data_IF_258154283916
#
_entry.id   IF_258154283916
#
_cell.length_a   1.000
_cell.length_b   1.000
_cell.length_c   1.000
_cell.angle_alpha   90.00
_cell.angle_beta   90.00
_cell.angle_gamma   90.00
#
_symmetry.space_group_name_H-M   'P 1'
#
loop_
_entity.id
_entity.type
_entity.pdbx_description
1 polymer ?
#
# COMPACT_ATOMS: atom_id res chain seq x y z
N UNK A 1 34.41 28.24 9.72
CA UNK A 1 33.21 28.32 8.57
C UNK A 1 33.92 27.34 8.29
N UNK A 2 32.89 25.90 8.28
CA UNK A 2 32.98 24.46 7.78
C UNK A 2 33.54 25.08 6.20
N UNK A 3 34.11 23.67 5.62
CA UNK A 3 34.73 23.42 4.69
C UNK A 3 33.84 23.29 3.19
N UNK A 4 32.39 23.46 4.13
CA UNK A 4 30.87 23.18 2.86
C UNK A 4 30.47 24.21 2.98
N UNK A 5 30.60 25.35 3.86
CA UNK A 5 29.78 26.20 4.33
C UNK A 5 28.72 25.88 5.16
N UNK A 6 28.25 25.10 5.78
CA UNK A 6 27.59 24.56 6.72
C UNK A 6 27.93 25.62 8.10
N UNK A 7 27.06 25.87 8.92
CA UNK A 7 27.13 26.52 10.02
C UNK A 7 27.58 24.85 11.00
N UNK A 8 27.62 25.35 12.25
CA UNK A 8 28.44 24.38 13.13
C UNK A 8 27.14 23.18 13.59
N UNK A 9 26.01 23.55 13.99
CA UNK A 9 24.73 23.43 14.12
C UNK A 9 23.93 23.20 12.69
N UNK A 10 24.65 22.57 11.98
CA UNK A 10 23.42 22.25 10.72
C UNK A 10 24.00 21.03 9.86
N UNK A 11 22.76 19.78 10.28
CA UNK A 11 23.01 18.85 9.16
C UNK A 11 23.11 19.35 7.89
N UNK A 12 23.55 18.28 7.37
CA UNK A 12 23.75 17.85 5.42
C UNK A 12 22.21 18.15 5.03
N UNK A 13 21.71 18.06 3.86
CA UNK A 13 21.11 17.71 3.09
C UNK A 13 20.51 16.10 3.48
N UNK A 14 19.46 16.16 4.10
CA UNK A 14 19.03 15.19 4.09
C UNK A 14 18.08 14.77 3.35
N UNK A 15 17.76 13.19 2.80
CA UNK A 15 16.70 12.97 2.15
C UNK A 15 16.30 11.66 2.26
N UNK A 16 15.09 11.29 2.53
CA UNK A 16 14.27 9.95 3.18
C UNK A 16 13.55 9.40 1.52
N UNK A 17 13.93 8.32 0.73
CA UNK A 17 13.23 8.10 -0.29
C UNK A 17 12.21 6.10 0.14
N UNK A 18 11.42 6.67 0.21
CA UNK A 18 10.76 5.43 0.76
C UNK A 18 10.57 4.26 -0.42
N UNK A 19 9.98 2.58 0.44
CA UNK A 19 9.59 2.21 -0.82
C UNK A 19 10.37 1.47 -2.31
N UNK A 20 11.88 2.00 -1.69
CA UNK A 20 12.81 1.59 -3.47
C UNK A 20 12.95 -0.01 -3.44
N UNK A 21 12.80 -0.71 -2.42
CA UNK A 21 12.66 -2.12 -3.18
C UNK A 21 11.27 -3.14 -3.78
N UNK A 22 11.16 -3.48 -4.41
CA UNK A 22 9.70 -4.17 -4.37
C UNK A 22 9.36 -5.44 -3.35
N UNK A 23 10.60 -5.61 -2.90
CA UNK A 23 10.01 -7.14 -2.26
C UNK A 23 10.61 -7.42 -0.86
N UNK A 24 11.16 -5.79 -0.30
CA UNK A 24 11.15 -5.83 1.19
C UNK A 24 9.90 -4.79 1.88
N UNK A 25 9.16 -5.56 3.10
CA UNK A 25 8.40 -5.27 3.30
C UNK A 25 8.43 -3.69 4.33
N UNK A 26 9.69 -3.35 4.35
CA UNK A 26 9.85 -1.82 4.45
C UNK A 26 11.12 -1.45 3.89
N UNK A 27 11.66 -0.22 2.80
CA UNK A 27 12.31 -0.61 1.80
C UNK A 27 12.57 1.09 2.32
N UNK A 28 13.88 1.65 1.98
CA UNK A 28 14.39 3.22 2.51
C UNK A 28 15.65 3.34 1.82
N UNK A 29 15.67 4.32 1.04
CA UNK A 29 17.29 4.96 0.00
C UNK A 29 17.00 6.16 1.32
N UNK A 30 18.15 6.18 2.29
CA UNK A 30 18.74 7.19 3.01
C UNK A 30 19.44 7.74 2.93
N UNK A 31 20.10 9.17 2.32
CA UNK A 31 20.65 10.23 2.25
C UNK A 31 21.44 11.52 3.20
N UNK A 32 22.88 11.12 3.54
CA UNK A 32 23.27 12.34 4.15
C UNK A 32 24.29 13.51 3.55
N UNK A 33 24.08 14.32 3.22
CA UNK A 33 24.78 14.97 2.12
C UNK A 33 25.31 13.75 0.98
N UNK A 34 26.24 13.16 0.38
CA UNK A 34 27.04 12.62 -0.03
C UNK A 34 26.91 11.09 0.67
N UNK A 35 26.67 10.70 1.82
CA UNK A 35 26.01 9.45 2.47
C UNK A 35 25.24 8.97 2.44
N UNK A 36 25.08 7.52 1.24
CA UNK A 36 23.87 7.02 0.98
C UNK A 36 23.81 5.53 1.58
N UNK A 37 22.72 5.26 2.06
CA UNK A 37 22.29 3.84 2.72
C UNK A 37 20.83 3.54 2.36
N UNK A 38 21.00 2.26 1.84
CA UNK A 38 19.63 1.46 1.37
C UNK A 38 20.07 0.67 2.57
N UNK A 39 18.25 1.00 3.41
CA UNK A 39 17.83 0.08 4.74
C UNK A 39 16.63 -0.65 4.32
N UNK A 40 16.91 -1.83 4.46
CA UNK A 40 15.40 -2.88 4.07
C UNK A 40 15.39 -3.48 5.16
N UNK A 41 13.76 -3.88 5.60
CA UNK A 41 13.69 -4.35 6.84
C UNK A 41 13.06 -5.93 6.12
N UNK A 42 12.99 -7.00 6.64
CA UNK A 42 12.32 -7.96 6.19
C UNK A 42 11.80 -8.98 7.25
N UNK A 43 10.45 -9.39 7.05
CA UNK A 43 9.56 -9.96 8.17
C UNK A 43 10.15 -11.66 8.33
N UNK A 44 10.39 -12.18 9.33
CA UNK A 44 10.74 -13.77 8.83
C UNK A 44 9.57 -14.27 10.65
N UNK A 45 8.89 -15.66 10.09
CA UNK A 45 8.01 -15.81 10.59
C UNK A 45 8.49 -17.35 12.12
N UNK A 46 9.91 -16.76 12.26
CA UNK A 46 10.74 -17.27 13.03
C UNK A 46 11.20 -16.64 13.87
N UNK A 47 12.22 -17.55 14.66
CA UNK A 47 13.49 -16.56 16.04
C UNK A 47 14.69 -16.88 15.88
N UNK A 48 15.27 -16.33 16.73
CA UNK A 48 16.30 -17.10 17.24
C UNK A 48 16.35 -18.48 18.19
N UNK A 49 17.22 -19.76 18.55
CA UNK A 49 16.65 -20.44 18.90
C UNK A 49 16.75 -20.65 20.37
N UNK A 50 17.47 -19.30 20.78
CA UNK A 50 17.30 -19.06 22.55
C UNK A 50 16.02 -18.27 22.57
N UNK A 51 15.28 -18.29 21.97
CA UNK A 51 14.00 -17.29 22.04
C UNK A 51 12.97 -18.47 21.90
N UNK A 52 12.74 -19.51 20.98
CA UNK A 52 12.06 -20.57 20.80
C UNK A 52 10.81 -20.43 21.80
N UNK A 53 9.19 -20.56 21.90
CA UNK A 53 8.40 -20.82 22.50
C UNK A 53 8.54 -19.71 23.67
N UNK A 54 9.48 -18.34 23.67
CA UNK A 54 9.29 -17.25 24.81
C UNK A 54 8.11 -16.05 24.17
N UNK A 55 7.59 -16.37 23.23
CA UNK A 55 6.69 -15.55 23.11
C UNK A 55 7.18 -13.91 22.73
N UNK A 56 8.37 -13.98 22.34
CA UNK A 56 8.93 -12.39 22.12
C UNK A 56 9.65 -12.87 20.54
N UNK A 57 9.18 -11.81 20.20
CA UNK A 57 10.26 -11.25 18.63
C UNK A 57 11.40 -10.82 18.97
N UNK A 58 12.69 -10.64 17.80
CA UNK A 58 13.46 -10.30 17.51
C UNK A 58 13.97 -9.06 16.65
N UNK A 59 14.62 -8.62 16.95
CA UNK A 59 14.81 -6.97 15.95
C UNK A 59 16.58 -7.21 15.19
N UNK A 60 16.97 -7.34 14.65
CA UNK A 60 18.83 -8.18 14.12
C UNK A 60 19.39 -6.84 12.88
N UNK A 61 20.55 -6.56 12.80
CA UNK A 61 20.79 -6.38 11.72
C UNK A 61 22.00 -6.68 10.99
N UNK A 62 22.28 -6.35 9.83
CA UNK A 62 23.34 -6.54 8.73
C UNK A 62 23.78 -5.24 8.35
N UNK A 63 24.72 -4.98 8.04
CA UNK A 63 25.73 -3.99 7.81
C UNK A 63 26.80 -4.30 6.39
N UNK A 64 26.80 -3.60 5.07
CA UNK A 64 27.53 -3.40 4.56
C UNK A 64 27.71 -2.73 4.05
N UNK A 65 29.07 -2.79 3.84
CA UNK A 65 29.48 -1.66 2.17
C UNK A 65 29.93 -1.59 0.96
N UNK A 66 29.69 -1.08 -0.08
CA UNK A 66 29.66 -1.55 -1.45
C UNK A 66 31.22 -1.53 -1.49
N UNK A 67 32.04 -2.51 -2.11
CA UNK A 67 33.97 -2.05 -2.28
C UNK A 67 33.91 -0.95 -2.81
N UNK A 68 33.00 -0.04 -3.83
CA UNK A 68 33.38 1.34 -4.09
C UNK A 68 32.55 2.56 -3.74
N UNK A 69 32.01 2.44 -2.19
CA UNK A 69 31.14 3.20 -1.46
C UNK A 69 32.26 4.56 -1.05
N UNK A 70 33.75 4.24 -1.15
CA UNK A 70 34.43 4.74 -0.38
C UNK A 70 35.62 5.50 -1.73
N UNK A 71 36.07 6.75 -1.52
CA UNK A 71 37.54 7.24 -2.44
C UNK A 71 37.96 6.16 -2.75
N UNK A 72 38.73 5.29 -2.17
CA UNK A 72 39.70 4.10 -2.22
C UNK A 72 38.65 2.84 -2.42
N UNK A 73 38.91 1.53 -3.38
CA UNK A 73 37.99 0.47 -3.66
C UNK A 73 38.26 -0.55 -2.05
N UNK A 74 37.38 -0.64 -1.53
CA UNK A 74 38.04 -1.57 -0.33
C UNK A 74 37.78 -2.91 -0.68
N UNK A 75 38.47 -4.06 -0.38
CA UNK A 75 38.21 -5.19 -0.97
C UNK A 75 37.09 -5.97 -0.10
N UNK A 76 36.26 -6.59 -0.98
CA UNK A 76 34.77 -6.76 -1.01
C UNK A 76 34.89 -8.32 0.78
N UNK A 77 34.18 -7.81 1.54
CA UNK A 77 34.20 -8.95 2.60
C UNK A 77 34.17 -10.33 2.52
N UNK A 78 33.28 -10.94 1.59
CA UNK A 78 33.11 -12.36 1.66
C UNK A 78 34.37 -12.86 0.54
N UNK A 79 35.32 -11.99 -0.06
CA UNK A 79 36.56 -12.53 -0.63
C UNK A 79 37.79 -12.24 0.43
N UNK A 80 37.67 -11.88 1.57
CA UNK A 80 37.91 -11.89 2.82
C UNK A 80 38.28 -13.03 3.83
N UNK A 81 37.06 -14.09 3.76
CA UNK A 81 36.50 -15.08 4.18
C UNK A 81 35.72 -14.45 5.57
N UNK A 82 35.72 -13.55 6.19
CA UNK A 82 34.80 -13.19 7.37
C UNK A 82 34.60 -11.92 7.83
N UNK A 83 33.65 -11.60 8.37
CA UNK A 83 33.52 -9.74 8.37
C UNK A 83 34.69 -9.08 9.22
N UNK A 84 34.59 -8.09 8.87
CA UNK A 84 35.77 -6.97 9.73
C UNK A 84 35.51 -6.78 10.89
N UNK A 85 36.00 -5.93 11.86
CA UNK A 85 35.24 -5.72 13.25
C UNK A 85 34.51 -4.79 13.26
N UNK A 86 34.96 -3.16 12.31
CA UNK A 86 34.24 -2.20 12.50
C UNK A 86 32.69 -2.64 11.76
N UNK A 87 32.39 -3.74 10.84
CA UNK A 87 31.02 -4.52 10.76
C UNK A 87 30.49 -5.12 11.44
N UNK A 88 30.88 -5.51 12.00
CA UNK A 88 30.68 -6.88 13.23
C UNK A 88 29.90 -5.54 14.88
N UNK A 89 30.65 -4.43 14.80
CA UNK A 89 30.16 -3.29 15.82
C UNK A 89 29.29 -2.67 15.44
N UNK A 90 29.36 -2.52 14.05
CA UNK A 90 27.77 -1.66 13.84
C UNK A 90 26.75 -2.08 13.56
N UNK A 91 26.49 -3.54 13.24
CA UNK A 91 25.50 -4.81 13.03
C UNK A 91 25.18 -4.67 14.17
N UNK A 92 25.78 -5.01 15.61
CA UNK A 92 25.12 -5.00 16.80
C UNK A 92 24.73 -3.55 17.21
N UNK A 93 25.77 -2.37 16.77
CA UNK A 93 24.96 -1.28 17.36
C UNK A 93 23.54 -0.76 16.47
N UNK A 94 23.55 -0.79 15.63
CA UNK A 94 21.98 -0.79 14.53
C UNK A 94 20.94 -1.96 15.20
N UNK A 95 21.27 -3.26 15.71
CA UNK A 95 20.53 -4.12 16.19
C UNK A 95 19.81 -3.36 17.49
N UNK A 96 20.89 -2.98 18.50
CA UNK A 96 20.61 -2.58 19.50
C UNK A 96 19.57 -1.53 19.93
N UNK A 97 19.97 -0.94 19.26
CA UNK A 97 19.40 1.08 18.97
C UNK A 97 18.02 0.56 18.38
N UNK A 98 17.65 -0.24 17.84
CA UNK A 98 16.12 -0.73 17.07
C UNK A 98 15.48 -1.07 18.33
N UNK A 99 16.33 -2.56 18.39
CA UNK A 99 15.66 -3.18 19.86
C UNK A 99 15.18 -2.17 20.99
N UNK A 100 15.59 -1.45 21.33
CA UNK A 100 14.93 -0.70 22.41
C UNK A 100 13.82 0.16 22.58
N UNK A 101 13.76 0.44 21.08
CA UNK A 101 11.91 1.54 21.10
C UNK A 101 11.07 0.13 20.45
N UNK A 102 11.04 -1.15 20.47
CA UNK A 102 10.66 -2.05 19.71
C UNK A 102 9.81 -3.05 21.00
N UNK A 103 8.52 -3.35 21.41
CA UNK A 103 8.01 -3.86 22.23
C UNK A 103 8.24 -5.45 21.53
N UNK A 104 9.24 -6.10 22.28
CA UNK A 104 9.23 -7.94 21.59
C UNK A 104 8.25 -8.23 22.10
N UNK A 105 7.22 -8.33 23.01
CA UNK A 105 6.28 -9.11 23.39
C UNK A 105 5.03 -8.96 22.70
N UNK A 106 4.79 -7.80 21.91
CA UNK A 106 3.67 -7.30 21.46
C UNK A 106 4.60 -7.71 19.68
N UNK A 107 5.52 -7.38 19.33
CA UNK A 107 6.25 -8.48 17.69
C UNK A 107 5.68 -9.80 17.92
N UNK A 108 5.32 -10.49 18.61
CA UNK A 108 5.23 -11.80 19.06
C UNK A 108 6.59 -12.99 19.00
N UNK A 109 6.54 -14.27 18.10
CA UNK A 109 7.55 -15.01 17.80
C UNK A 109 7.95 -14.93 15.83
N UNK A 110 8.08 -13.61 15.84
CA UNK A 110 8.32 -13.09 14.59
C UNK A 110 9.81 -12.15 14.55
N UNK A 111 10.91 -12.55 13.40
CA UNK A 111 11.94 -11.57 13.19
C UNK A 111 12.08 -10.90 12.74
N UNK A 112 12.41 -9.16 12.88
CA UNK A 112 12.66 -8.52 11.73
C UNK A 112 14.38 -8.06 11.46
N UNK A 113 14.76 -8.56 10.16
CA UNK A 113 15.55 -8.32 9.43
C UNK A 113 16.07 -7.34 9.10
N UNK A 114 17.17 -6.69 9.88
CA UNK A 114 17.36 -5.15 9.27
C UNK A 114 18.96 -5.19 7.82
N UNK A 115 18.58 -5.03 6.86
CA UNK A 115 19.90 -5.06 5.98
C UNK A 115 20.25 -3.67 5.80
N UNK A 116 21.49 -2.85 6.36
CA UNK A 116 21.81 -1.63 5.61
C UNK A 116 22.84 -1.72 5.08
N UNK A 117 22.60 -1.24 3.11
CA UNK A 117 23.96 -1.50 2.31
C UNK A 117 24.68 -0.01 2.17
N UNK A 118 25.69 0.08 2.38
CA UNK A 118 25.73 1.65 2.66
C UNK A 118 26.46 1.95 0.87
N UNK A 119 25.89 2.51 -0.16
CA UNK A 119 26.36 2.73 -1.28
C UNK A 119 27.30 3.52 -1.58
N UNK A 120 27.02 4.83 -0.93
CA UNK A 120 28.35 6.12 -0.67
C UNK A 120 28.04 5.95 0.60
N UNK A 121 29.64 6.82 0.60
CA UNK A 121 30.21 6.96 2.00
C UNK A 121 30.61 7.85 2.42
N UNK A 122 31.02 9.15 2.80
CA UNK A 122 31.57 10.14 3.35
C UNK A 122 30.65 10.62 4.88
N UNK A 123 31.55 9.80 5.79
CA UNK A 123 31.19 10.45 7.12
C UNK A 123 29.95 9.29 7.29
N UNK A 124 29.35 9.57 8.89
CA UNK A 124 28.50 9.30 9.38
C UNK A 124 27.77 8.13 9.20
N UNK A 125 27.99 7.12 8.32
CA UNK A 125 27.11 5.80 7.94
C UNK A 125 26.61 5.02 8.75
N UNK A 126 27.08 4.88 9.91
CA UNK A 126 26.27 4.19 11.00
C UNK A 126 25.45 4.59 11.89
N UNK A 127 25.11 5.77 11.91
CA UNK A 127 24.18 6.75 12.25
C UNK A 127 23.14 7.31 11.52
N UNK A 128 23.46 7.25 10.06
CA UNK A 128 22.41 7.08 8.93
C UNK A 128 22.17 5.85 8.32
N UNK A 129 22.15 4.51 8.73
CA UNK A 129 22.21 3.32 8.69
C UNK A 129 20.90 3.65 9.82
N UNK A 130 21.06 3.64 11.13
CA UNK A 130 19.76 3.61 12.43
C UNK A 130 18.53 4.51 12.01
N UNK A 131 19.05 5.23 11.55
CA UNK A 131 18.08 6.43 11.24
C UNK A 131 16.96 5.80 9.98
N UNK A 132 17.88 5.36 8.91
CA UNK A 132 17.05 5.08 7.84
C UNK A 132 16.39 3.83 8.26
N UNK A 133 16.84 3.13 8.70
CA UNK A 133 16.47 1.42 9.28
C UNK A 133 15.37 1.52 10.56
N UNK A 134 14.91 2.56 11.17
CA UNK A 134 14.06 2.92 12.12
C UNK A 134 12.51 3.23 11.11
N UNK A 135 12.94 4.05 9.89
CA UNK A 135 11.98 4.32 8.81
C UNK A 135 11.53 2.76 8.09
N UNK A 136 12.56 2.18 7.71
CA UNK A 136 12.42 0.43 7.11
C UNK A 136 11.85 -0.44 8.46
N UNK A 137 12.17 -0.17 9.26
CA UNK A 137 11.35 -0.96 10.44
C UNK A 137 10.30 -0.68 10.58
N UNK A 138 9.73 0.83 10.85
CA UNK A 138 8.25 1.14 10.56
C UNK A 138 7.24 0.62 9.56
N UNK A 139 7.89 0.86 8.03
CA UNK A 139 7.23 0.62 6.76
C UNK A 139 7.09 -1.11 7.11
N UNK A 140 7.79 -2.18 7.30
CA UNK A 140 7.52 -3.47 7.48
C UNK A 140 6.91 -3.95 8.72
N UNK A 141 6.64 -2.54 9.75
CA UNK A 141 5.39 -2.91 10.59
C UNK A 141 4.40 -2.39 10.26
N UNK A 142 4.31 -1.21 9.69
CA UNK A 142 2.77 -0.81 8.94
C UNK A 142 2.00 -2.09 7.88
N UNK A 143 3.37 -2.70 7.05
CA UNK A 143 3.07 -3.95 6.51
C UNK A 143 2.18 -5.55 7.33
N UNK A 144 3.31 -5.63 8.19
CA UNK A 144 2.32 -6.22 8.61
C UNK A 144 0.87 -6.29 9.59
N UNK A 145 1.04 -5.44 9.37
CA UNK A 145 -0.54 -4.74 10.48
C UNK A 145 -1.47 -4.45 9.59
N UNK A 146 -1.45 -4.05 8.32
CA UNK A 146 -2.02 -4.22 7.24
C UNK A 146 -2.77 -5.26 6.83
N UNK A 147 -1.92 -6.38 6.90
CA UNK A 147 -1.76 -7.75 6.12
C UNK A 147 -2.74 -8.74 7.19
N UNK A 148 -2.93 -7.77 8.96
CA UNK A 148 -3.65 -8.43 9.41
C UNK A 148 -2.59 -9.51 10.43
N UNK A 149 -1.60 -9.23 10.18
CA UNK A 149 -0.43 -10.67 10.63
C UNK A 149 -0.14 -9.95 12.40
N UNK A 150 0.19 -8.46 12.88
CA UNK A 150 0.48 -7.92 13.58
C UNK A 150 -1.08 -6.99 13.99
N UNK A 151 -1.42 -7.33 15.79
CA UNK A 151 -2.98 -6.55 16.17
C UNK A 151 -2.98 -5.27 16.53
N UNK A 152 -0.75 -4.91 17.36
CA UNK A 152 -0.79 -4.07 17.64
C UNK A 152 0.59 -3.33 17.41
N UNK A 153 0.12 -2.11 17.42
CA UNK A 153 2.33 -1.71 17.03
C UNK A 153 3.15 -2.03 17.75
N UNK A 154 3.98 -2.83 17.44
CA UNK A 154 4.92 -2.90 18.89
C UNK A 154 6.04 -1.59 18.83
N UNK A 155 6.25 -0.28 18.05
CA UNK A 155 6.68 0.51 18.33
C UNK A 155 6.63 1.40 18.68
N UNK A 156 7.26 1.93 20.26
CA UNK A 156 7.31 2.93 21.18
C UNK A 156 7.39 4.17 20.94
N UNK A 157 8.01 4.69 20.30
CA UNK A 157 8.25 6.00 19.92
C UNK A 157 9.47 6.13 18.46
N UNK A 158 9.96 7.33 17.86
CA UNK A 158 11.00 7.19 17.07
C UNK A 158 12.45 7.27 17.65
N UNK A 159 13.26 6.92 16.59
CA UNK A 159 14.40 6.73 16.89
C UNK A 159 15.26 6.93 15.61
N UNK A 160 16.57 8.29 16.13
CA UNK A 160 16.95 8.44 15.07
C UNK A 160 18.87 8.60 15.82
N UNK A 161 19.86 8.56 15.03
CA UNK A 161 21.34 9.18 15.35
C UNK A 161 22.24 9.81 14.64
N UNK A 162 22.66 10.47 15.43
CA UNK A 162 23.80 11.25 14.31
C UNK A 162 25.44 11.67 14.92
N UNK A 163 25.90 11.98 14.04
CA UNK A 163 27.99 12.04 14.61
C UNK A 163 27.66 13.71 14.57
N UNK A 164 28.12 13.99 16.30
CA UNK A 164 29.02 15.01 16.36
C UNK A 164 30.75 14.89 16.84
N UNK A 165 31.28 16.05 16.76
CA UNK A 165 32.33 16.30 16.61
C UNK A 165 33.35 17.62 17.35
N UNK A 166 34.62 17.13 17.40
CA UNK A 166 35.14 18.71 17.74
C UNK A 166 36.53 18.77 16.59
N UNK A 167 36.58 19.35 16.45
CA UNK A 167 37.43 20.22 15.01
C UNK A 167 38.76 20.45 15.83
N UNK A 168 39.58 20.30 14.52
CA UNK A 168 41.30 21.02 15.17
C UNK A 168 41.28 21.89 16.48
N UNK A 169 40.80 22.89 15.45
CA UNK A 169 40.63 24.12 16.48
C UNK A 169 39.70 24.16 17.59
N UNK A 170 39.02 23.39 18.12
CA UNK A 170 38.45 22.83 19.20
C UNK A 170 36.88 23.54 18.93
N UNK A 171 36.56 23.37 17.56
CA UNK A 171 34.99 23.74 17.64
C UNK A 171 34.10 22.43 17.91
N UNK A 172 33.18 22.18 18.40
CA UNK A 172 32.33 21.15 18.24
C UNK A 172 30.98 21.42 17.07
N UNK A 173 31.02 20.42 15.99
CA UNK A 173 30.05 20.13 15.22
C UNK A 173 29.27 19.30 15.00
N UNK A 174 28.15 19.29 14.14
CA UNK A 174 27.33 18.24 14.06
C UNK A 174 27.35 17.92 12.41
N UNK A 175 26.83 16.28 12.60
CA UNK A 175 26.65 15.77 11.36
C UNK A 175 28.47 15.66 10.05
N UNK A 176 29.43 15.09 10.40
CA UNK A 176 30.43 15.30 10.35
C UNK A 176 30.96 14.48 9.12
N UNK A 177 31.69 15.43 7.90
CA UNK A 177 31.55 13.84 6.80
C UNK A 177 33.13 13.41 6.70
N UNK A 178 33.12 12.83 5.82
CA UNK A 178 34.41 11.94 5.99
C UNK A 178 35.64 13.34 6.52
N UNK A 179 36.17 14.07 5.49
CA UNK A 179 36.91 14.93 5.50
C UNK A 179 36.91 15.69 6.67
N UNK A 180 36.06 16.16 7.46
CA UNK A 180 35.92 16.46 8.73
C UNK A 180 36.06 15.58 10.15
N UNK A 181 35.44 14.13 10.07
CA UNK A 181 35.48 13.12 10.99
C UNK A 181 37.29 12.22 10.75
N UNK A 182 37.95 12.76 9.42
CA UNK A 182 39.29 11.68 9.69
C UNK A 182 39.93 13.15 10.56
N UNK A 183 39.72 14.34 10.34
CA UNK A 183 40.92 15.74 10.83
C UNK A 183 39.86 15.92 12.60
N UNK A 184 38.87 15.41 13.30
CA UNK A 184 38.44 15.56 13.94
C UNK A 184 39.25 15.25 15.19
N UNK A 185 39.34 15.84 16.43
CA UNK A 185 39.85 15.82 18.14
C UNK A 185 39.54 14.63 18.36
N UNK A 186 37.89 14.56 18.19
CA UNK A 186 36.99 13.97 19.09
C UNK A 186 35.59 13.66 18.03
N UNK A 187 35.37 12.23 17.92
CA UNK A 187 33.92 11.43 16.90
C UNK A 187 33.84 11.15 18.46
N UNK A 188 31.59 11.45 18.09
CA UNK A 188 30.84 10.82 18.95
C UNK A 188 29.70 10.41 18.12
N UNK A 189 29.30 9.47 18.35
CA UNK A 189 27.87 9.12 17.83
C UNK A 189 26.99 8.86 18.78
N UNK A 190 25.72 9.47 18.48
CA UNK A 190 24.39 9.63 19.83
C UNK A 190 22.94 8.89 19.01
N UNK A 191 22.99 8.08 19.60
CA UNK A 191 21.60 7.28 19.18
C UNK A 191 20.24 7.87 20.55
N UNK A 192 19.54 8.85 20.15
CA UNK A 192 18.62 9.14 21.16
C UNK A 192 16.60 8.66 20.62
N UNK A 193 15.86 8.52 21.79
CA UNK A 193 14.82 8.50 21.45
C UNK A 193 13.70 9.96 21.12
N UNK A 194 12.50 9.74 20.38
CA UNK A 194 11.65 11.07 20.30
C UNK A 194 11.33 11.54 22.00
N UNK A 195 11.26 11.02 22.92
CA UNK A 195 11.13 11.79 23.98
C UNK A 195 12.47 12.01 24.29
N UNK A 196 13.43 12.22 24.22
CA UNK A 196 14.86 12.68 24.29
C UNK A 196 15.54 11.74 25.35
N UNK A 197 15.19 10.60 25.47
CA UNK A 197 16.07 9.66 26.47
C UNK A 197 17.30 9.04 25.40
N UNK A 198 18.46 9.14 25.80
CA UNK A 198 19.38 8.19 25.11
C UNK A 198 19.38 6.86 24.73
N UNK A 199 19.77 6.10 24.42
CA UNK A 199 19.82 4.96 23.46
C UNK A 199 21.32 4.46 23.60
N UNK A 200 22.26 4.85 23.26
CA UNK A 200 23.37 4.64 23.01
C UNK A 200 24.24 5.99 23.10
N UNK A 201 25.28 6.32 23.58
CA UNK A 201 26.56 7.55 23.60
C UNK A 201 27.95 6.96 23.28
N UNK A 202 28.52 6.86 22.16
CA UNK A 202 29.90 6.33 21.64
C UNK A 202 30.76 7.58 21.57
N UNK A 203 31.69 8.19 22.55
CA UNK A 203 32.86 9.11 22.03
C UNK A 203 33.59 8.20 22.41
N UNK A 204 34.70 8.86 21.45
CA UNK A 204 36.08 8.35 21.40
C UNK A 204 37.24 9.84 20.75
N UNK A 205 38.37 10.56 22.01
CA UNK A 205 38.82 11.21 21.44
C UNK A 205 40.02 10.47 20.77
N UNK A 206 40.13 11.36 19.91
CA UNK A 206 41.21 10.94 18.16
C UNK A 206 42.77 11.46 18.58
N UNK A 207 43.18 10.59 19.24
CA UNK A 207 44.88 11.11 19.68
C UNK A 207 44.42 12.65 20.78
N UNK A 208 43.68 13.09 21.16
CA UNK A 208 43.13 14.05 22.32
C UNK A 208 42.20 13.77 23.13
N UNK A 209 42.21 13.71 24.43
CA UNK A 209 40.76 13.72 25.50
C UNK A 209 39.84 15.27 25.39
N UNK A 210 38.65 14.49 25.51
CA UNK A 210 37.71 15.82 25.83
C UNK A 210 37.48 16.40 27.30
N UNK A 211 37.24 17.89 27.15
CA UNK A 211 36.18 18.48 28.55
C UNK A 211 34.64 17.71 28.52
N UNK A 212 34.56 18.11 30.17
CA UNK A 212 33.06 17.75 30.12
C UNK A 212 32.48 18.43 29.31
N UNK A 213 32.80 20.38 29.43
CA UNK A 213 32.18 21.30 28.24
C UNK A 213 32.06 20.61 27.08
N UNK A 214 33.10 20.18 26.31
CA UNK A 214 33.15 19.92 24.84
C UNK A 214 32.11 18.94 24.60
N UNK A 215 32.06 17.53 25.92
CA UNK A 215 30.80 16.34 25.79
C UNK A 215 29.32 17.05 25.99
N UNK A 216 29.03 18.37 26.96
CA UNK A 216 27.91 18.76 26.89
C UNK A 216 27.57 19.45 25.49
N UNK A 217 28.60 20.20 25.03
CA UNK A 217 28.11 20.70 23.40
C UNK A 217 27.85 19.81 22.64
N UNK A 218 28.70 18.88 22.71
CA UNK A 218 28.09 18.12 21.58
C UNK A 218 26.82 16.99 21.66
N UNK A 219 26.46 16.59 22.92
CA UNK A 219 25.20 16.52 23.50
C UNK A 219 24.11 17.04 23.28
N UNK A 220 24.78 18.37 23.36
CA UNK A 220 23.38 19.43 22.71
C UNK A 220 23.11 19.58 21.42
N UNK A 221 24.41 19.56 20.89
CA UNK A 221 24.43 19.79 19.04
C UNK A 221 23.26 18.24 18.39
N UNK A 222 23.89 17.11 18.53
CA UNK A 222 23.39 16.11 18.90
C UNK A 222 22.12 15.60 19.01
N UNK A 223 21.43 16.59 19.77
CA UNK A 223 19.97 16.73 20.53
C UNK A 223 19.42 16.55 19.30
N UNK A 224 19.41 18.31 19.12
CA UNK A 224 18.60 19.38 18.43
C UNK A 224 18.86 18.75 16.78
N UNK A 225 19.61 17.79 16.57
CA UNK A 225 19.77 17.48 15.03
C UNK A 225 19.20 16.24 15.04
N UNK A 226 19.11 15.02 16.34
CA UNK A 226 18.03 13.99 16.44
C UNK A 226 16.80 14.09 16.12
N UNK A 227 16.15 15.68 17.18
CA UNK A 227 14.43 16.48 17.02
C UNK A 227 14.49 16.47 15.00
N UNK A 228 15.38 17.25 14.32
CA UNK A 228 15.25 17.27 13.30
C UNK A 228 15.52 16.21 12.26
N UNK A 229 16.00 14.96 12.45
CA UNK A 229 16.06 13.79 12.11
C UNK A 229 14.76 13.20 12.21
N UNK A 230 14.16 13.27 13.17
CA UNK A 230 13.04 12.47 13.58
C UNK A 230 11.87 13.05 13.14
N UNK A 231 11.79 14.14 12.82
CA UNK A 231 10.95 15.22 11.97
C UNK A 231 10.88 14.71 10.62
N UNK A 232 12.00 14.55 10.62
CA UNK A 232 11.62 14.17 8.58
C UNK A 232 11.45 12.68 8.47
N UNK A 233 11.84 12.06 9.35
CA UNK A 233 11.33 10.59 9.65
C UNK A 233 9.57 10.50 9.24
N UNK A 234 9.18 11.43 10.49
CA UNK A 234 7.21 11.31 10.49
C UNK A 234 6.77 12.18 8.67
N UNK A 235 7.54 12.81 8.62
CA UNK A 235 7.39 13.38 6.58
C UNK A 235 7.26 12.45 6.35
N UNK A 236 8.96 11.90 5.73
CA UNK A 236 8.47 10.51 4.78
C UNK A 236 7.36 10.00 5.63
N UNK A 237 7.70 9.42 6.58
CA UNK A 237 5.91 8.06 6.91
C UNK A 237 5.00 8.32 6.42
N UNK A 238 4.52 9.38 6.77
CA UNK A 238 3.48 10.07 6.19
C UNK A 238 3.02 10.07 4.50
N UNK A 239 4.52 10.28 4.28
CA UNK A 239 4.19 10.74 2.65
C UNK A 239 4.18 9.07 1.82
N UNK A 240 4.56 8.13 2.52
CA UNK A 240 4.83 6.96 2.33
C UNK A 240 3.23 6.15 2.35
N UNK A 241 2.78 6.52 3.84
CA UNK A 241 1.31 5.61 3.72
C UNK A 241 0.88 5.70 2.91
N UNK A 242 0.56 4.22 2.04
CA UNK A 242 -0.40 4.23 1.05
C UNK A 242 -1.62 5.60 1.45
N UNK A 243 -2.12 6.36 0.58
CA UNK A 243 -3.28 7.25 0.36
C UNK A 243 -4.09 6.43 1.04
N UNK A 244 -4.14 6.82 2.57
CA UNK A 244 -4.97 7.01 3.37
C UNK A 244 -6.31 7.71 3.04
N UNK A 245 -7.00 6.82 1.35
CA UNK A 245 -8.16 7.78 1.17
C UNK A 245 -8.99 7.63 2.36
N UNK A 246 -9.14 9.04 2.97
CA UNK A 246 -10.46 9.48 3.48
C UNK A 246 -10.93 9.89 2.73
N UNK A 247 -11.53 9.43 1.86
CA UNK A 247 -13.05 9.48 1.43
C UNK A 247 -14.18 9.98 2.50
N UNK A 248 -14.08 11.12 2.29
CA UNK A 248 -15.01 11.67 3.10
C UNK A 248 -16.36 10.83 3.05
N UNK A 249 -17.11 11.23 4.76
CA UNK A 249 -18.11 10.56 5.11
C UNK A 249 -19.03 10.09 3.97
N UNK A 250 -18.78 11.57 2.68
CA UNK A 250 -19.86 11.25 1.86
C UNK A 250 -19.22 11.03 0.29
N UNK A 251 -18.28 10.29 0.01
CA UNK A 251 -17.60 9.83 -1.06
C UNK A 251 -18.33 7.90 -1.22
N UNK A 252 -18.80 8.21 -1.92
CA UNK A 252 -18.65 6.57 -2.74
C UNK A 252 -18.23 6.24 -3.88
N UNK A 253 -17.30 5.16 -3.50
CA UNK A 253 -16.61 4.43 -5.25
C UNK A 253 -17.55 3.50 -6.03
N UNK A 254 -17.55 3.88 -7.03
CA UNK A 254 -18.37 2.77 -7.91
C UNK A 254 -17.07 1.70 -8.60
N UNK A 255 -17.15 0.77 -8.57
CA UNK A 255 -16.58 -0.07 -8.94
C UNK A 255 -16.41 -0.54 -10.58
N UNK A 256 -16.42 0.04 -10.91
CA UNK A 256 -16.76 -0.06 -12.55
C UNK A 256 -15.52 0.54 -13.74
N UNK A 257 -14.85 0.80 -14.53
CA UNK A 257 -14.56 0.97 -15.77
C UNK A 257 -15.17 1.43 -16.79
N UNK A 258 -16.33 1.17 -16.79
CA UNK A 258 -17.54 1.38 -17.70
C UNK A 258 -17.81 2.90 -17.35
N UNK A 259 -17.48 3.95 -18.41
CA UNK A 259 -17.88 5.16 -18.29
C UNK A 259 -19.65 5.40 -18.46
N UNK A 260 -20.14 4.31 -18.95
CA UNK A 260 -21.60 4.63 -19.33
C UNK A 260 -22.49 3.75 -18.01
N UNK A 261 -21.44 3.09 -17.25
CA UNK A 261 -22.53 2.25 -16.32
C UNK A 261 -22.26 3.19 -14.56
N UNK A 262 -21.16 4.04 -15.01
CA UNK A 262 -20.66 4.98 -13.96
C UNK A 262 -21.51 5.81 -14.01
N UNK A 263 -21.88 6.54 -15.00
CA UNK A 263 -23.28 7.88 -15.36
C UNK A 263 -25.09 7.69 -14.46
N UNK A 264 -25.26 6.30 -14.68
CA UNK A 264 -26.30 5.70 -14.72
C UNK A 264 -26.38 5.61 -12.96
N UNK A 265 -25.54 5.52 -12.54
CA UNK A 265 -25.44 5.29 -10.96
C UNK A 265 -24.64 6.96 -10.31
N UNK A 266 -24.36 7.88 -11.25
CA UNK A 266 -23.94 9.18 -10.35
C UNK A 266 -25.06 9.71 -10.08
N UNK A 267 -26.38 10.02 -11.54
CA UNK A 267 -27.65 10.49 -11.11
C UNK A 267 -28.18 10.51 -9.82
N UNK A 268 -27.89 8.82 -9.60
CA UNK A 268 -29.10 8.33 -7.90
C UNK A 268 -28.06 8.88 -7.08
N UNK A 269 -26.69 9.02 -6.46
CA UNK A 269 -26.08 9.09 -5.77
C UNK A 269 -25.86 10.53 -5.86
N UNK A 270 -26.03 11.16 -6.48
CA UNK A 270 -25.93 12.94 -6.45
C UNK A 270 -27.27 13.54 -5.34
N UNK A 271 -28.17 12.69 -5.94
CA UNK A 271 -29.72 13.47 -5.40
C UNK A 271 -29.37 12.72 -3.86
N UNK A 272 -28.98 12.07 -3.73
CA UNK A 272 -28.54 12.01 -2.15
C UNK A 272 -27.46 12.52 -1.54
N UNK A 273 -26.55 13.39 -1.68
CA UNK A 273 -25.63 14.30 -1.69
C UNK A 273 -24.40 13.26 -1.66
N UNK A 274 -23.96 12.06 -2.32
CA UNK A 274 -22.72 11.36 -2.12
C UNK A 274 -21.80 12.36 -3.53
N UNK A 275 -20.73 12.52 -3.15
CA UNK A 275 -19.71 12.21 -4.28
C UNK A 275 -19.03 11.16 -5.04
N UNK A 276 -19.50 11.03 -6.16
CA UNK A 276 -19.31 10.12 -6.92
C UNK A 276 -17.34 9.90 -6.86
N UNK A 277 -17.12 8.42 -6.88
CA UNK A 277 -15.91 8.02 -7.11
C UNK A 277 -15.84 6.65 -8.41
N UNK A 278 -14.84 6.99 -9.07
CA UNK A 278 -14.79 5.52 -9.95
C UNK A 278 -13.06 4.80 -10.35
N UNK A 279 -12.51 3.91 -10.48
CA UNK A 279 -12.05 2.99 -10.51
C UNK A 279 -10.35 3.97 -11.42
N UNK A 280 -11.08 4.73 -12.24
CA UNK A 280 -10.58 5.80 -13.00
C UNK A 280 -9.67 6.96 -12.36
N UNK A 281 -10.26 7.14 -10.95
CA UNK A 281 -9.79 7.98 -9.78
C UNK A 281 -8.41 7.35 -9.09
N UNK A 282 -8.72 6.05 -9.26
CA UNK A 282 -7.70 4.90 -8.42
C UNK A 282 -7.28 3.89 -9.22
N UNK A 283 -6.11 4.45 -10.38
CA UNK A 283 -5.03 3.39 -11.26
C UNK A 283 -4.58 2.64 -10.54
N UNK A 284 -3.61 2.77 -9.11
CA UNK A 284 -2.99 1.90 -8.17
C UNK A 284 -3.44 0.78 -7.92
N UNK A 285 -5.36 0.49 -8.06
CA UNK A 285 -5.63 -0.73 -7.26
C UNK A 285 -5.88 -1.62 -8.77
N UNK A 286 -5.08 -2.96 -8.57
CA UNK A 286 -5.55 -3.99 -9.41
C UNK A 286 -6.54 -4.33 -9.49
N UNK A 287 -6.39 -5.06 -10.60
CA UNK A 287 -8.07 -5.34 -10.99
C UNK A 287 -8.50 -6.68 -10.38
N UNK A 288 -9.39 -6.53 -9.70
CA UNK A 288 -10.13 -7.58 -8.68
C UNK A 288 -10.37 -8.92 -9.97
N UNK A 289 -10.02 -10.42 -9.37
CA UNK A 289 -10.06 -11.33 -9.92
C UNK A 289 -11.29 -11.85 -9.71
N UNK A 290 -12.46 -12.08 -10.65
CA UNK A 290 -14.13 -12.27 -10.28
C UNK A 290 -14.03 -13.98 -10.89
N UNK A 291 -13.40 -14.03 -9.28
CA UNK A 291 -13.61 -15.96 -8.95
C UNK A 291 -14.71 -16.62 -9.01
N UNK A 292 -16.02 -15.76 -8.27
CA UNK A 292 -17.36 -16.55 -7.92
C UNK A 292 -17.96 -17.46 -8.58
N UNK A 293 -18.75 -18.15 -8.43
CA UNK A 293 -19.90 -18.83 -9.33
C UNK A 293 -21.43 -18.49 -9.74
N UNK A 294 -21.56 -17.38 -8.90
CA UNK A 294 -22.52 -16.50 -8.97
C UNK A 294 -22.29 -15.08 -9.06
N UNK A 295 -23.38 -14.04 -9.49
CA UNK A 295 -23.24 -12.78 -9.78
C UNK A 295 -23.28 -12.05 -8.13
N UNK A 296 -23.71 -12.56 -7.59
CA UNK A 296 -23.24 -12.34 -5.74
C UNK A 296 -21.83 -12.60 -5.14
N UNK A 297 -21.43 -13.45 -5.64
CA UNK A 297 -19.66 -13.31 -5.23
C UNK A 297 -18.94 -12.89 -6.05
N UNK A 298 -19.08 -12.50 -7.34
CA UNK A 298 -18.36 -11.49 -7.87
C UNK A 298 -18.56 -10.39 -7.72
N UNK A 299 -19.71 -10.37 -7.19
CA UNK A 299 -19.80 -8.35 -6.73
C UNK A 299 -19.45 -8.48 -5.56
N UNK A 300 -19.62 -9.40 -4.29
CA UNK A 300 -18.98 -8.93 -3.27
C UNK A 300 -17.50 -8.93 -3.43
N UNK A 301 -16.98 -10.08 -4.07
CA UNK A 301 -15.53 -9.73 -3.83
C UNK A 301 -14.90 -8.67 -4.08
N UNK A 302 -15.66 -8.19 -5.51
CA UNK A 302 -15.34 -6.63 -5.78
C UNK A 302 -15.52 -5.53 -5.09
N UNK A 303 -16.72 -5.32 -4.34
CA UNK A 303 -16.95 -4.49 -3.57
C UNK A 303 -16.35 -4.90 -2.39
N UNK A 304 -16.14 -6.16 -2.01
CA UNK A 304 -15.67 -5.83 0.10
C UNK A 304 -14.23 -6.10 0.05
N UNK A 305 -13.43 -5.98 -1.10
CA UNK A 305 -11.78 -5.98 -1.37
C UNK A 305 -11.65 -4.87 -1.09
N UNK A 306 -12.39 -4.06 -2.50
CA UNK A 306 -11.80 -2.65 -2.78
C UNK A 306 -12.38 -1.57 -1.49
N UNK A 307 -14.07 -2.23 -0.75
CA UNK A 307 -14.05 -1.10 0.56
C UNK A 307 -13.00 -1.18 1.60
N UNK A 308 -12.74 -2.89 1.76
CA UNK A 308 -11.30 -2.92 2.84
C UNK A 308 -10.42 -2.46 2.73
N UNK A 309 -10.20 -2.34 1.43
CA UNK A 309 -8.10 -1.58 1.03
C UNK A 309 -8.44 -0.03 0.79
N UNK A 310 -9.54 0.44 0.57
CA UNK A 310 -9.59 1.95 0.26
C UNK A 310 -10.40 2.45 1.72
N UNK A 311 -10.69 1.51 2.70
CA UNK A 311 -11.70 2.03 3.74
C UNK A 311 -12.93 3.06 3.93
N UNK A 312 -13.22 2.81 2.76
CA UNK A 312 -14.39 4.07 1.62
C UNK A 312 -15.57 3.04 1.54
N UNK A 313 -16.74 3.59 0.90
CA UNK A 313 -17.98 2.84 0.52
C UNK A 313 -17.79 2.50 -0.90
N UNK A 314 -17.84 1.24 -1.25
CA UNK A 314 -17.67 0.76 -2.85
C UNK A 314 -19.50 0.12 -2.55
N UNK A 315 -19.58 0.61 -4.17
CA UNK A 315 -20.60 -0.07 -4.93
C UNK A 315 -20.22 -0.71 -6.25
N UNK A 316 -20.53 -1.94 -5.94
CA UNK A 316 -20.04 -3.00 -7.34
C UNK A 316 -20.97 -3.67 -8.19
N UNK A 317 -21.58 -3.64 -9.01
CA UNK A 317 -22.32 -4.41 -10.00
C UNK A 317 -21.42 -5.83 -10.95
N UNK A 318 -22.54 -6.75 -10.98
CA UNK A 318 -22.31 -7.94 -11.23
C UNK A 318 -23.61 -8.43 -12.34
N UNK A 319 -23.42 -8.11 -13.96
CA UNK A 319 -24.56 -8.35 -14.55
C UNK A 319 -24.94 -9.67 -16.07
N UNK A 320 -25.71 -10.03 -16.24
CA UNK A 320 -26.11 -10.75 -17.04
C UNK A 320 -26.97 -11.51 -18.14
N UNK A 321 -26.98 -12.12 -19.19
CA UNK A 321 -28.28 -12.58 -20.06
C UNK A 321 -28.04 -14.23 -19.01
N UNK A 322 -29.57 -14.84 -18.78
CA UNK A 322 -29.59 -16.09 -18.07
C UNK A 322 -30.72 -16.30 -18.97
N UNK A 323 -30.46 -17.85 -19.64
CA UNK A 323 -31.45 -18.04 -20.74
C UNK A 323 -31.99 -19.41 -20.00
N UNK A 324 -33.18 -19.81 -19.82
CA UNK A 324 -33.39 -20.56 -19.46
C UNK A 324 -33.11 -22.39 -19.97
N UNK A 325 -33.59 -22.06 -21.64
CA UNK A 325 -33.36 -23.12 -22.15
C UNK A 325 -32.00 -23.65 -22.35
N UNK A 326 -31.32 -23.20 -21.73
CA UNK A 326 -29.66 -23.19 -21.26
C UNK A 326 -29.20 -23.60 -20.12
N UNK A 327 -30.11 -23.44 -19.50
CA UNK A 327 -30.21 -24.23 -18.19
C UNK A 327 -29.34 -22.69 -17.28
N UNK A 328 -29.44 -21.37 -17.65
CA UNK A 328 -29.60 -20.23 -17.07
C UNK A 328 -27.97 -19.75 -18.34
N UNK A 329 -27.41 -20.49 -18.51
CA UNK A 329 -26.44 -19.59 -19.65
C UNK A 329 -26.09 -18.93 -20.47
N UNK A 330 -25.87 -17.65 -20.72
CA UNK A 330 -24.15 -17.46 -20.55
C UNK A 330 -24.20 -17.17 -18.94
N UNK A 331 -24.65 -16.75 -18.33
CA UNK A 331 -24.78 -16.68 -16.53
C UNK A 331 -23.68 -15.06 -16.76
N UNK A 332 -22.91 -15.72 -15.26
CA UNK A 332 -21.96 -14.65 -14.80
C UNK A 332 -20.50 -15.09 -15.98
N UNK A 333 -20.46 -15.49 -16.96
CA UNK A 333 -19.98 -15.44 -17.78
C UNK A 333 -19.90 -14.52 -19.18
N UNK A 334 -21.19 -14.05 -18.96
CA UNK A 334 -22.01 -13.31 -19.98
C UNK A 334 -20.91 -12.33 -21.08
N UNK A 335 -19.94 -11.82 -20.47
CA UNK A 335 -18.99 -10.74 -21.35
C UNK A 335 -18.15 -11.50 -21.90
N UNK A 336 -17.85 -13.30 -21.56
CA UNK A 336 -16.68 -14.22 -22.05
C UNK A 336 -17.48 -15.37 -22.63
N UNK A 337 -18.88 -15.13 -22.96
CA UNK A 337 -19.70 -16.58 -23.55
C UNK A 337 -18.87 -17.55 -24.57
N UNK A 338 -18.39 -16.30 -25.49
CA UNK A 338 -17.75 -17.28 -26.31
C UNK A 338 -16.07 -17.20 -26.49
N UNK A 339 -15.71 -16.90 -25.44
CA UNK A 339 -14.43 -17.15 -25.18
C UNK A 339 -14.02 -16.05 -23.91
N UNK A 340 -12.12 -15.95 -23.81
CA UNK A 340 -11.65 -14.99 -22.54
C UNK A 340 -11.91 -14.01 -23.05
N UNK A 341 -11.91 -13.33 -24.46
CA UNK A 341 -11.64 -11.97 -25.16
C UNK A 341 -13.21 -11.56 -25.04
N UNK A 342 -13.14 -10.32 -25.06
CA UNK A 342 -14.95 -9.83 -24.90
C UNK A 342 -15.03 -9.44 -25.95
N UNK A 343 -16.10 -10.04 -26.77
CA UNK A 343 -16.54 -10.04 -28.24
C UNK A 343 -18.10 -10.19 -28.28
N UNK A 344 -19.07 -9.09 -28.30
CA UNK A 344 -20.16 -9.42 -28.80
C UNK A 344 -21.33 -9.94 -29.57
N UNK A 345 -20.36 -9.58 -30.69
CA UNK A 345 -21.08 -10.39 -32.17
C UNK A 345 -20.52 -11.73 -31.89
N UNK A 346 -19.45 -12.05 -31.21
CA UNK A 346 -19.35 -13.81 -31.40
C UNK A 346 -19.85 -14.44 -29.66
N UNK A 347 -20.58 -13.58 -28.85
CA UNK A 347 -21.38 -13.50 -27.91
C UNK A 347 -22.52 -14.24 -28.42
N UNK A 348 -23.12 -13.36 -29.12
CA UNK A 348 -24.39 -13.57 -30.00
C UNK A 348 -24.43 -14.30 -30.94
N UNK A 349 -23.43 -14.66 -31.93
CA UNK A 349 -23.79 -15.70 -32.73
C UNK A 349 -23.03 -16.98 -31.78
N UNK A 350 -22.60 -17.00 -30.85
CA UNK A 350 -22.72 -18.46 -29.86
C UNK A 350 -24.03 -18.58 -29.60
N UNK A 351 -24.62 -17.77 -28.84
CA UNK A 351 -25.80 -17.70 -27.90
C UNK A 351 -27.14 -18.26 -28.78
N UNK A 352 -27.03 -17.92 -30.33
CA UNK A 352 -27.99 -18.01 -31.49
C UNK A 352 -27.63 -19.59 -31.99
N UNK A 353 -26.49 -19.73 -31.85
CA UNK A 353 -25.88 -21.70 -32.15
C UNK A 353 -26.59 -22.42 -31.32
N UNK A 354 -26.29 -22.04 -30.34
CA UNK A 354 -26.56 -22.98 -28.60
C UNK A 354 -28.01 -23.15 -28.76
N UNK A 355 -28.75 -21.89 -29.21
CA UNK A 355 -30.24 -22.03 -29.26
C UNK A 355 -30.72 -22.74 -30.23
N UNK A 356 -30.24 -23.10 -31.40
CA UNK A 356 -30.72 -24.06 -32.51
C UNK A 356 -31.39 -25.10 -32.12
N UNK A 357 -32.34 -25.23 -32.83
CA UNK A 357 -33.60 -26.19 -32.59
C UNK A 357 -34.61 -26.02 -31.30
N UNK A 358 -34.17 -25.04 -30.78
CA UNK A 358 -34.78 -24.39 -29.36
C UNK A 358 -36.26 -23.46 -30.00
N UNK A 359 -37.65 -23.79 -29.92
CA UNK A 359 -39.12 -23.82 -29.93
C UNK A 359 -39.00 -21.89 -29.50
N UNK A 360 -39.65 -20.87 -30.67
CA UNK A 360 -39.14 -19.44 -30.34
C UNK A 360 -40.28 -19.40 -28.78
N UNK A 361 -41.36 -20.30 -28.42
CA UNK A 361 -41.57 -19.84 -27.10
C UNK A 361 -40.90 -20.36 -26.06
N UNK A 362 -39.95 -21.38 -25.88
CA UNK A 362 -39.25 -21.80 -25.19
C UNK A 362 -37.89 -20.88 -24.79
N UNK A 363 -37.52 -19.85 -25.74
CA UNK A 363 -36.51 -18.76 -26.03
C UNK A 363 -36.47 -17.51 -24.73
N UNK A 364 -37.04 -17.57 -23.81
CA UNK A 364 -37.26 -17.44 -21.97
C UNK A 364 -36.15 -17.23 -21.98
N UNK A 365 -35.75 -15.67 -21.32
CA UNK A 365 -34.53 -15.38 -20.98
C UNK A 365 -34.91 -13.89 -20.06
N UNK A 366 -33.87 -14.12 -19.27
CA UNK A 366 -33.99 -12.67 -18.24
C UNK A 366 -32.76 -12.12 -17.99
N UNK A 367 -32.28 -10.49 -18.12
CA UNK A 367 -31.14 -9.70 -17.66
C UNK A 367 -31.46 -9.87 -16.40
N UNK A 368 -30.68 -9.95 -15.29
CA UNK A 368 -30.32 -10.01 -13.89
C UNK A 368 -29.21 -8.87 -13.80
N UNK A 369 -29.15 -8.17 -12.61
CA UNK A 369 -28.19 -7.61 -12.04
C UNK A 369 -28.22 -7.72 -10.64
N UNK A 370 -27.09 -7.84 -10.35
CA UNK A 370 -26.55 -8.03 -8.47
C UNK A 370 -25.63 -6.31 -8.32
N UNK A 371 -26.28 -5.85 -7.40
CA UNK A 371 -25.63 -5.17 -6.99
C UNK A 371 -24.91 -5.28 -5.11
N UNK A 372 -23.83 -5.00 -5.11
CA UNK A 372 -23.27 -4.97 -4.27
C UNK A 372 -22.79 -4.05 -3.57
N UNK A 373 -23.46 -3.05 -2.32
CA UNK A 373 -22.91 -2.31 -1.29
C UNK A 373 -22.03 -2.49 -0.20
N UNK A 374 -20.23 -2.31 0.03
CA UNK A 374 -19.83 -2.39 0.50
C UNK A 374 -19.12 -1.59 1.87
N UNK A 375 -19.24 -1.38 3.06
CA UNK A 375 -18.66 -0.65 3.79
C UNK A 375 -17.62 -1.17 5.21
N UNK A 376 -16.61 -0.40 5.29
CA UNK A 376 -15.82 -0.95 6.25
C UNK A 376 -16.42 -1.52 7.35
N UNK A 377 -16.46 -2.63 8.23
CA UNK A 377 -16.71 -2.95 9.41
C UNK A 377 -18.33 -3.24 9.53
N UNK A 378 -18.87 -3.34 8.20
CA UNK A 378 -20.64 -3.39 8.59
C UNK A 378 -20.85 -4.77 6.79
N UNK A 379 -21.70 -5.37 7.42
CA UNK A 379 -22.11 -6.48 6.35
C UNK A 379 -23.06 -5.89 5.24
N UNK A 380 -22.08 -6.39 4.10
CA UNK A 380 -22.69 -5.83 2.60
C UNK A 380 -24.10 -5.81 2.26
N UNK A 381 -24.66 -5.04 1.67
CA UNK A 381 -26.15 -4.92 1.21
C UNK A 381 -26.13 -5.04 -0.05
N UNK A 382 -26.97 -6.12 -0.27
CA UNK A 382 -27.19 -6.89 -1.42
C UNK A 382 -28.49 -6.74 -2.08
N UNK A 383 -28.47 -6.35 -3.47
CA UNK A 383 -30.10 -6.35 -3.92
C UNK A 383 -29.75 -6.61 -5.64
N UNK A 384 -31.37 -7.48 -6.06
CA UNK A 384 -31.16 -7.74 -7.12
C UNK A 384 -31.93 -7.09 -8.34
N UNK A 385 -32.04 -6.89 -9.86
CA UNK A 385 -32.87 -6.38 -10.34
C UNK A 385 -32.85 -7.60 -11.74
N UNK A 386 -34.16 -7.64 -12.11
CA UNK A 386 -34.13 -8.57 -13.40
C UNK A 386 -35.18 -7.77 -14.48
N UNK A 387 -35.17 -8.34 -15.67
CA UNK A 387 -35.61 -8.18 -16.74
C UNK A 387 -36.20 -9.01 -17.58
N UNK A 388 -37.18 -9.38 -17.28
CA UNK A 388 -37.85 -10.88 -18.18
C UNK A 388 -38.03 -10.62 -19.80
N UNK A 389 -37.67 -11.78 -20.82
CA UNK A 389 -37.84 -11.35 -22.27
C UNK A 389 -37.50 -12.67 -22.45
N UNK A 390 -37.52 -12.66 -24.22
CA UNK A 390 -37.31 -13.71 -25.11
C UNK A 390 -36.12 -13.35 -26.15
N UNK A 391 -35.27 -14.62 -26.34
CA UNK A 391 -34.37 -14.16 -27.45
C UNK A 391 -34.38 -14.37 -28.49
N UNK A 392 -34.69 -13.45 -29.80
CA UNK A 392 -35.00 -13.28 -30.82
C UNK A 392 -33.84 -14.24 -31.83
N UNK A 393 -34.36 -14.83 -32.78
CA UNK A 393 -33.75 -15.10 -33.71
C UNK A 393 -32.64 -14.18 -35.19
N UNK A 394 -33.41 -12.81 -34.75
CA UNK A 394 -32.40 -12.01 -36.01
C UNK A 394 -32.40 -10.42 -34.92
N UNK A 395 -30.98 -10.21 -34.99
CA UNK A 395 -31.04 -9.03 -34.09
C UNK A 395 -31.68 -8.04 -35.05
N UNK A 396 -32.27 -6.95 -33.54
CA UNK A 396 -33.22 -5.81 -34.11
C UNK A 396 -32.84 -4.77 -33.41
N UNK A 397 -32.83 -3.46 -33.94
CA UNK A 397 -31.90 -2.47 -33.47
C UNK A 397 -30.84 -1.95 -33.57
N UNK A 398 -30.40 -0.42 -33.32
CA UNK A 398 -28.97 -0.18 -33.36
C UNK A 398 -28.32 -0.12 -32.15
N UNK A 399 -28.91 0.48 -31.32
CA UNK A 399 -28.81 1.19 -29.76
C UNK A 399 -28.37 -0.02 -28.66
N UNK A 400 -27.72 0.27 -27.75
CA UNK A 400 -27.13 -0.71 -26.47
C UNK A 400 -26.14 -1.66 -27.17
N UNK A 401 -25.64 -2.81 -26.32
CA UNK A 401 -24.41 -3.82 -26.11
C UNK A 401 -24.85 -4.55 -26.26
N UNK A 402 -23.72 -5.57 -26.08
CA UNK A 402 -24.19 -7.30 -25.59
C UNK A 402 -25.10 -7.81 -26.13
N UNK A 403 -26.29 -8.16 -25.65
CA UNK A 403 -27.42 -9.13 -25.86
C UNK A 403 -28.47 -8.79 -26.38
N UNK A 404 -28.38 -6.88 -25.90
CA UNK A 404 -29.73 -6.07 -26.39
C UNK A 404 -30.60 -6.09 -27.46
N UNK A 405 -29.51 -6.41 -28.81
CA UNK A 405 -30.11 -6.90 -30.06
C UNK A 405 -31.26 -8.06 -30.06
N UNK A 406 -31.04 -8.95 -29.31
CA UNK A 406 -31.77 -10.06 -29.22
C UNK A 406 -32.43 -10.39 -28.47
N UNK A 407 -32.42 -9.33 -27.00
CA UNK A 407 -33.32 -9.68 -25.95
C UNK A 407 -34.47 -8.76 -26.56
N UNK A 408 -35.81 -9.58 -26.49
CA UNK A 408 -37.05 -9.00 -26.51
C UNK A 408 -37.77 -8.69 -25.66
N UNK A 409 -38.43 -7.63 -25.32
CA UNK A 409 -39.03 -6.91 -24.15
C UNK A 409 -40.72 -7.05 -24.47
N UNK A 410 -41.05 -8.53 -24.07
CA UNK A 410 -42.28 -8.59 -24.91
C UNK A 410 -43.23 -7.90 -24.82
N UNK A 411 -43.64 -6.87 -23.50
CA UNK A 411 -44.75 -6.31 -23.25
C UNK A 411 -44.49 -4.67 -23.97
N UNK A 412 -43.31 -4.58 -24.83
CA UNK A 412 -43.11 -3.67 -25.77
C UNK A 412 -42.92 -3.89 -27.41
N UNK A 413 -42.92 -5.36 -27.41
CA UNK A 413 -42.67 -6.21 -28.87
C UNK A 413 -41.61 -5.47 -29.36
N UNK A 414 -40.87 -5.12 -28.77
CA UNK A 414 -39.15 -4.35 -29.18
C UNK A 414 -38.03 -5.33 -29.12
N UNK A 415 -37.07 -5.18 -29.30
CA UNK A 415 -35.53 -5.63 -28.68
C UNK A 415 -35.60 -4.28 -27.87
N UNK A 416 -34.64 -4.54 -26.64
CA UNK A 416 -33.85 -3.68 -25.69
C UNK A 416 -33.23 -2.65 -26.84
N UNK A 417 -31.73 -2.83 -27.86
CA UNK A 417 -32.00 -2.26 -28.82
C UNK A 417 -32.94 -1.17 -29.85
N UNK A 418 -34.24 -1.48 -30.03
CA UNK A 418 -34.60 -0.77 -30.48
C UNK A 418 -35.38 -0.17 -29.59
N UNK A 419 -35.12 0.51 -28.08
CA UNK A 419 -35.72 0.98 -27.52
C UNK A 419 -34.81 2.59 -27.18
N UNK A 420 -35.60 3.72 -26.95
CA UNK A 420 -34.54 4.44 -26.90
C UNK A 420 -33.74 4.37 -25.68
N UNK A 421 -32.82 5.25 -25.33
CA UNK A 421 -31.95 5.30 -24.20
C UNK A 421 -33.41 5.32 -22.97
N UNK A 422 -33.49 6.86 -23.01
CA UNK A 422 -34.36 7.11 -21.71
C UNK A 422 -35.73 6.16 -21.43
N UNK A 423 -36.03 5.03 -21.94
CA UNK A 423 -37.30 4.49 -21.79
C UNK A 423 -36.26 2.83 -21.18
N UNK A 424 -35.70 2.47 -21.84
CA UNK A 424 -33.79 1.72 -20.92
C UNK A 424 -33.55 1.45 -19.60
N UNK A 425 -33.62 2.69 -19.93
CA UNK A 425 -32.95 3.51 -18.30
C UNK A 425 -33.93 3.39 -17.50
N UNK A 426 -35.17 3.15 -17.66
CA UNK A 426 -36.26 2.78 -17.21
C UNK A 426 -36.54 1.62 -16.46
N UNK A 427 -36.33 0.45 -17.49
CA UNK A 427 -37.16 -0.39 -17.59
C UNK A 427 -35.78 -1.54 -17.28
N UNK A 428 -34.64 -1.46 -17.59
CA UNK A 428 -33.48 -2.11 -17.10
C UNK A 428 -33.63 -3.39 -15.99
N UNK A 429 -32.82 -3.91 -16.06
CA UNK A 429 -32.33 -5.11 -14.96
C UNK A 429 -31.49 -4.47 -13.99
N UNK A 430 -30.56 -3.18 -14.55
CA UNK A 430 -29.95 -2.80 -13.36
C UNK A 430 -31.21 -1.37 -13.04
N UNK A 431 -31.47 -0.63 -13.47
CA UNK A 431 -32.74 0.41 -13.24
C UNK A 431 -33.32 -0.44 -11.95
N UNK A 432 -33.60 -1.55 -11.86
CA UNK A 432 -34.79 -2.24 -10.96
C UNK A 432 -33.78 -2.41 -9.64
N UNK A 433 -32.84 -2.91 -10.03
CA UNK A 433 -31.52 -3.19 -9.37
C UNK A 433 -31.63 -2.01 -8.34
N UNK A 434 -31.23 -0.44 -8.80
CA UNK A 434 -31.36 0.27 -8.35
C UNK A 434 -32.30 0.93 -7.75
N UNK A 435 -33.92 0.74 -8.14
CA UNK A 435 -34.41 1.01 -7.32
C UNK A 435 -35.11 0.04 -6.08
N UNK A 436 -34.28 -1.22 -6.28
CA UNK A 436 -34.74 -1.82 -4.79
C UNK A 436 -33.75 -1.65 -3.68
N UNK A 437 -32.16 -1.04 -4.25
CA UNK A 437 -31.10 -0.01 -3.49
C UNK A 437 -32.00 0.58 -2.81
N UNK A 438 -32.15 1.87 -3.21
CA UNK A 438 -32.93 2.97 -2.95
C UNK A 438 -33.96 2.86 -1.96
N UNK A 439 -34.79 1.23 -1.62
CA UNK A 439 -35.47 0.84 -0.71
C UNK A 439 -35.16 0.52 0.63
N UNK A 440 -33.85 0.09 0.61
CA UNK A 440 -32.98 -0.61 1.65
C UNK A 440 -31.85 0.29 2.10
N UNK A 441 -31.87 0.82 1.48
CA UNK A 441 -30.09 2.15 1.55
C UNK A 441 -30.35 2.60 2.84
N UNK A 442 -31.54 3.38 3.30
CA UNK A 442 -31.25 4.51 4.57
C UNK A 442 -31.32 3.72 5.45
N UNK A 443 -32.28 2.55 5.88
CA UNK A 443 -32.11 1.76 6.87
C UNK A 443 -30.71 1.09 6.93
N UNK A 444 -29.76 0.43 5.81
CA UNK A 444 -28.83 0.29 5.90
C UNK A 444 -27.88 0.93 6.21
N UNK A 445 -28.07 2.56 5.79
CA UNK A 445 -27.15 3.75 6.88
C UNK A 445 -26.97 3.89 7.98
N UNK A 446 -28.16 3.29 8.78
CA UNK A 446 -28.78 3.97 10.04
C UNK A 446 -28.11 2.30 10.87
N UNK A 447 -28.32 1.59 10.64
CA UNK A 447 -27.46 0.28 11.08
C UNK A 447 -26.29 -0.14 11.20
#
# INVERSE_FOLDING_TARGET
MRHDGRRVDELRKISIETNVLKHAEGSVLIRFGDTMVLCAASIENSVPTFLKNSGKGWVTAEYSMLPRATNTRNRRESSNGKLSGRTMEIQRLIGRSLRSVVDLEVLGEKSIVIDCDVLQADGGTRTASITGAFVALSLAVQHEMAAGQLVENPLREHLAAISVGVLQDGTPVLDLDYTEDVNAAVDMNLVMTESGEFVEIQGTGEEQTFSREDLLSMLNLGENGIFDLIRLQKEALETSAAPVYSASKNDILIATHNAGKAKEFEAMFAEKGFRIKTLEDFPEIPEVEETGSTFEENARLKAETIAARLKCMVLADDSGLIVDALGGQPGVYSARFAGEAHNDAANNAKLLHELTGVPKEERTARFHCTLVLAAPNRKSLVVNGETEGRILTIPRGENGFGYDPLFLVEEMGKSMAELAPEIKNKISHRAKAIQNLTKVWDDWLED
#
